data_IF_065555385675
#
_entry.id   IF_065555385675
#
_cell.length_a   1.000
_cell.length_b   1.000
_cell.length_c   1.000
_cell.angle_alpha   90.00
_cell.angle_beta   90.00
_cell.angle_gamma   90.00
#
_symmetry.space_group_name_H-M   'P 1'
#
loop_
_entity.id
_entity.type
_entity.pdbx_description
1 polymer ?
#
# COMPACT_ATOMS: atom_id res chain seq x y z
N UNK A 1 -20.91 1.03 -2.18
CA UNK A 1 -19.93 0.44 -1.66
C UNK A 1 -19.38 -0.53 -2.63
N UNK A 2 -20.12 -1.44 -2.66
CA UNK A 2 -19.82 -2.53 -3.96
C UNK A 2 -20.21 -2.64 -5.38
N UNK A 3 -19.28 -1.68 -5.82
CA UNK A 3 -19.62 -1.98 -7.61
C UNK A 3 -18.33 -3.13 -8.14
N UNK A 4 -18.96 -3.39 -9.39
CA UNK A 4 -17.71 -4.43 -9.92
C UNK A 4 -16.48 -3.99 -9.88
N UNK A 5 -16.30 -2.42 -10.54
CA UNK A 5 -14.87 -1.77 -10.75
C UNK A 5 -14.46 -1.99 -8.96
N UNK A 6 -14.87 -1.50 -7.68
CA UNK A 6 -14.32 -1.28 -6.67
C UNK A 6 -14.00 -2.68 -6.23
N UNK A 7 -14.39 -4.04 -6.58
CA UNK A 7 -14.74 -5.33 -6.05
C UNK A 7 -12.95 -5.96 -6.92
N UNK A 8 -12.92 -5.81 -8.00
CA UNK A 8 -12.34 -5.78 -9.37
C UNK A 8 -10.60 -5.33 -8.81
N UNK A 9 -10.74 -3.56 -8.78
CA UNK A 9 -9.79 -2.67 -7.86
C UNK A 9 -9.59 -3.12 -6.50
N UNK A 10 -10.54 -3.68 -5.59
CA UNK A 10 -9.60 -4.43 -4.69
C UNK A 10 -8.72 -5.84 -4.78
N UNK A 11 -9.73 -6.32 -5.51
CA UNK A 11 -8.53 -8.16 -5.59
C UNK A 11 -7.59 -7.89 -6.44
N UNK A 12 -7.36 -6.49 -7.62
CA UNK A 12 -5.48 -6.62 -8.13
C UNK A 12 -4.81 -5.55 -7.21
N UNK A 13 -5.39 -4.54 -6.38
CA UNK A 13 -4.87 -3.80 -5.17
C UNK A 13 -4.55 -4.76 -4.18
N UNK A 14 -4.68 -5.50 -4.17
CA UNK A 14 -4.25 -6.81 -2.96
C UNK A 14 -3.17 -7.86 -2.95
N UNK A 15 -3.72 -8.01 -4.59
CA UNK A 15 -2.45 -9.04 -5.14
C UNK A 15 -1.08 -8.18 -5.41
N UNK A 16 -1.09 -6.93 -5.91
CA UNK A 16 -0.52 -5.60 -5.84
C UNK A 16 0.68 -5.40 -4.11
N UNK A 17 -0.12 -5.59 -3.50
CA UNK A 17 0.31 -5.18 -2.03
C UNK A 17 1.42 -6.37 -1.79
N UNK A 18 0.61 -7.63 -1.52
CA UNK A 18 1.07 -8.72 -1.38
C UNK A 18 2.83 -9.24 -2.06
N UNK A 19 2.08 -8.82 -3.42
CA UNK A 19 3.72 -9.47 -4.37
C UNK A 19 4.41 -8.43 -4.02
N UNK A 20 4.44 -6.53 -4.32
CA UNK A 20 6.10 -5.94 -3.80
C UNK A 20 5.86 -5.92 -2.55
N UNK A 21 5.22 -6.29 -1.17
CA UNK A 21 5.94 -6.29 -0.13
C UNK A 21 6.35 -7.72 -0.17
N UNK A 22 6.30 -8.84 -0.54
CA UNK A 22 6.98 -9.66 -0.43
C UNK A 22 7.88 -9.63 -0.97
N UNK A 23 8.29 -9.09 -2.26
CA UNK A 23 9.42 -8.68 -3.12
C UNK A 23 10.16 -7.88 -2.60
N UNK A 24 9.87 -7.04 -1.60
CA UNK A 24 10.83 -5.84 -1.00
C UNK A 24 11.40 -6.38 0.26
N UNK A 25 9.79 -7.29 0.84
CA UNK A 25 10.94 -7.33 2.64
C UNK A 25 11.35 -8.63 2.42
N UNK A 26 11.73 -9.39 1.70
CA UNK A 26 11.51 -10.53 1.93
C UNK A 26 13.23 -10.97 0.75
N UNK A 27 13.19 -10.42 -0.11
CA UNK A 27 14.06 -10.37 -1.61
C UNK A 27 15.24 -9.37 -1.45
N UNK A 28 14.54 -7.92 -1.23
CA UNK A 28 15.25 -6.71 -1.74
C UNK A 28 16.14 -6.29 -0.31
N UNK A 29 15.61 -6.37 0.71
CA UNK A 29 15.45 -5.48 2.35
C UNK A 29 15.63 -6.31 3.17
N UNK A 30 14.80 -7.75 3.36
CA UNK A 30 15.13 -8.54 4.15
C UNK A 30 16.53 -8.74 5.40
N UNK A 31 18.04 -8.76 4.92
CA UNK A 31 18.60 -8.88 5.42
C UNK A 31 18.39 -7.17 5.98
N UNK A 32 18.75 -6.43 5.35
CA UNK A 32 18.92 -4.67 5.88
C UNK A 32 17.69 -5.09 7.15
N UNK A 33 16.54 -5.11 6.95
CA UNK A 33 15.68 -5.15 8.00
C UNK A 33 15.83 -6.09 9.37
N UNK A 34 16.25 -7.22 9.03
CA UNK A 34 16.38 -8.16 9.84
C UNK A 34 17.99 -7.65 10.88
N UNK A 35 18.77 -6.74 10.57
CA UNK A 35 20.10 -6.00 11.03
C UNK A 35 19.67 -4.78 11.56
N UNK A 36 18.44 -4.53 11.98
CA UNK A 36 17.97 -3.07 12.31
C UNK A 36 16.81 -3.21 12.85
N UNK A 37 16.11 -4.01 13.29
CA UNK A 37 14.99 -4.27 14.29
C UNK A 37 15.51 -4.29 15.44
N UNK A 38 14.92 -3.49 16.19
CA UNK A 38 15.10 -3.95 17.89
C UNK A 38 14.64 -4.52 18.45
N UNK A 39 13.13 -4.77 17.76
CA UNK A 39 12.78 -5.74 18.43
C UNK A 39 12.73 -7.36 17.70
N UNK A 40 13.26 -8.50 18.68
CA UNK A 40 13.33 -9.65 18.13
C UNK A 40 11.24 -10.23 16.97
N UNK A 41 11.78 -10.14 16.23
CA UNK A 41 10.47 -10.97 15.31
C UNK A 41 10.06 -12.38 15.68
N UNK A 42 9.55 -12.95 16.74
CA UNK A 42 9.43 -14.04 16.80
C UNK A 42 9.13 -14.70 16.08
N UNK A 43 10.19 -15.11 14.63
CA UNK A 43 9.38 -16.72 14.07
C UNK A 43 7.93 -16.20 12.72
N UNK A 44 7.68 -16.76 12.40
CA UNK A 44 6.86 -17.02 10.95
C UNK A 44 6.32 -15.94 11.01
N UNK A 45 6.18 -15.07 9.62
CA UNK A 45 5.12 -14.32 9.42
C UNK A 45 3.59 -15.43 9.12
N UNK A 46 2.45 -14.42 9.17
CA UNK A 46 1.61 -15.37 9.13
C UNK A 46 0.84 -14.81 7.89
N UNK A 47 1.27 -15.70 6.55
CA UNK A 47 0.57 -14.72 5.07
C UNK A 47 -1.00 -14.78 5.01
N UNK A 48 -1.85 -15.72 5.97
CA UNK A 48 -3.11 -15.60 6.20
C UNK A 48 -3.66 -14.07 6.19
N UNK A 49 -2.83 -13.67 7.65
CA UNK A 49 -3.27 -12.27 8.15
C UNK A 49 -2.73 -10.82 7.15
N UNK A 50 -1.67 -11.21 6.40
CA UNK A 50 -0.89 -10.39 5.53
C UNK A 50 -1.68 -10.04 4.79
N UNK A 51 -2.26 -11.23 4.06
CA UNK A 51 -3.15 -11.47 2.65
C UNK A 51 -4.46 -10.91 3.24
N UNK A 52 -5.57 -10.82 4.46
CA UNK A 52 -6.48 -10.45 4.89
C UNK A 52 -5.94 -9.13 5.11
N UNK A 53 -5.06 -8.79 6.00
CA UNK A 53 -4.67 -6.95 5.99
C UNK A 53 -4.50 -6.03 4.37
N UNK A 54 -4.37 -6.93 3.58
CA UNK A 54 -3.84 -6.45 1.94
C UNK A 54 -5.16 -6.28 1.45
N UNK A 55 -6.65 -6.90 1.54
CA UNK A 55 -7.54 -6.77 1.17
C UNK A 55 -8.53 -6.36 1.72
N UNK A 56 -8.47 -5.87 3.12
CA UNK A 56 -9.27 -4.64 3.97
C UNK A 56 -8.48 -3.31 3.01
N UNK A 57 -7.21 -3.36 3.38
CA UNK A 57 -6.42 -2.21 3.05
C UNK A 57 -6.82 -1.72 1.16
N UNK A 58 -6.69 -2.68 0.61
CA UNK A 58 -7.04 -2.00 -0.76
C UNK A 58 -8.41 -2.06 -1.15
N UNK A 59 -9.30 -2.69 -0.31
CA UNK A 59 -10.98 -2.20 -0.35
C UNK A 59 -11.10 -0.53 0.18
N UNK A 60 -10.42 -0.34 1.14
CA UNK A 60 -10.61 0.89 1.92
C UNK A 60 -9.72 2.14 0.72
N UNK A 61 -8.41 1.70 0.01
CA UNK A 61 -8.10 2.31 -1.03
C UNK A 61 -9.13 2.78 -1.87
N UNK A 62 -9.58 1.76 -2.71
CA UNK A 62 -10.74 1.44 -3.82
C UNK A 62 -11.99 1.93 -3.67
N UNK A 63 -12.80 1.90 -1.73
CA UNK A 63 -13.83 3.34 -2.04
C UNK A 63 -13.25 4.51 -2.09
N UNK A 64 -12.13 5.00 -0.88
CA UNK A 64 -11.61 6.43 -1.20
C UNK A 64 -11.16 6.41 -2.42
N UNK A 65 -10.62 6.12 -3.36
CA UNK A 65 -10.64 6.98 -4.82
C UNK A 65 -11.76 6.70 -5.30
N UNK A 66 -12.65 5.71 -5.20
CA UNK A 66 -13.87 6.15 -5.93
C UNK A 66 -14.64 7.01 -5.64
N UNK A 67 -15.00 7.37 -4.38
CA UNK A 67 -15.99 8.59 -3.51
C UNK A 67 -15.09 9.84 -3.75
N UNK A 68 -13.65 9.99 -4.04
CA UNK A 68 -13.27 11.04 -3.51
C UNK A 68 -12.36 11.94 -4.78
N UNK A 69 -12.22 10.54 -6.16
CA UNK A 69 -11.59 10.88 -7.51
C UNK A 69 -12.31 11.59 -8.62
N UNK A 70 -12.49 12.72 -8.86
CA UNK A 70 -13.38 12.65 -10.18
C UNK A 70 -12.95 12.12 -11.86
N UNK A 71 -11.52 12.14 -11.55
CA UNK A 71 -11.22 11.69 -13.29
C UNK A 71 -10.55 10.16 -13.05
N UNK A 72 -10.76 9.58 -13.42
CA UNK A 72 -10.05 7.80 -13.13
C UNK A 72 -9.29 8.13 -14.22
N UNK A 73 -7.71 7.30 -13.48
CA UNK A 73 -6.76 7.19 -14.90
C UNK A 73 -5.05 6.31 -13.94
N UNK A 74 -4.55 6.31 -14.68
CA UNK A 74 -3.26 5.53 -14.32
C UNK A 74 -2.35 7.34 -13.29
N UNK A 75 -2.80 8.22 -13.95
CA UNK A 75 -2.29 9.14 -13.50
C UNK A 75 -2.43 10.21 -12.18
N UNK A 76 -4.04 10.05 -11.72
CA UNK A 76 -4.50 10.58 -10.99
C UNK A 76 -4.73 9.20 -9.50
N UNK A 77 -4.38 8.20 -10.01
CA UNK A 77 -4.49 6.88 -8.96
C UNK A 77 -3.52 6.73 -8.53
N UNK A 78 -2.28 6.78 -9.38
CA UNK A 78 -0.75 7.56 -9.23
C UNK A 78 -0.72 8.48 -8.03
N UNK A 79 -1.17 9.16 -8.05
CA UNK A 79 -1.41 10.67 -7.11
C UNK A 79 -1.99 10.39 -5.93
N UNK A 80 -2.77 9.82 -5.99
CA UNK A 80 -3.78 9.01 -4.71
C UNK A 80 -2.86 8.19 -3.96
N UNK A 81 -2.28 7.04 -4.84
CA UNK A 81 -1.50 6.09 -3.92
C UNK A 81 -0.10 7.00 -3.20
N UNK A 82 0.56 7.87 -3.94
CA UNK A 82 1.51 8.36 -3.18
C UNK A 82 1.10 9.45 -2.15
N UNK A 83 0.17 10.05 -1.62
CA UNK A 83 -0.74 10.38 -0.60
C UNK A 83 -1.04 9.34 0.30
N UNK A 84 -1.59 8.25 0.24
CA UNK A 84 -1.49 6.95 0.74
C UNK A 84 0.08 6.67 1.64
N UNK A 85 0.43 6.58 0.21
CA UNK A 85 2.34 6.47 0.85
C UNK A 85 2.87 7.04 2.13
N UNK A 86 2.51 8.60 1.39
CA UNK A 86 2.74 9.65 2.95
C UNK A 86 2.11 9.70 4.13
N UNK A 87 1.22 9.44 4.38
CA UNK A 87 0.42 8.87 5.51
C UNK A 87 0.89 7.91 6.11
N UNK A 88 0.87 6.47 5.48
CA UNK A 88 0.93 5.51 6.37
C UNK A 88 2.65 5.57 6.10
N UNK A 89 3.19 5.51 5.39
CA UNK A 89 5.20 5.80 5.46
C UNK A 89 5.33 6.20 6.31
N UNK A 90 5.45 8.00 6.29
CA UNK A 90 5.64 9.08 7.50
C UNK A 90 5.19 9.29 8.09
N UNK A 91 3.53 9.60 8.22
CA UNK A 91 2.46 9.67 9.28
C UNK A 91 2.81 8.77 10.43
N UNK A 92 2.24 7.43 9.65
CA UNK A 92 1.80 6.47 10.63
C UNK A 92 2.99 5.81 10.89
N UNK A 93 4.23 5.58 10.35
CA UNK A 93 5.69 5.33 10.22
C UNK A 93 6.10 6.25 11.93
N UNK A 94 6.49 7.60 11.67
CA UNK A 94 6.83 8.06 12.39
C UNK A 94 5.98 8.12 14.11
N UNK A 95 4.98 8.00 13.71
CA UNK A 95 4.14 7.67 15.12
C UNK A 95 4.76 6.05 15.90
N UNK A 96 5.00 5.13 15.03
CA UNK A 96 5.48 3.92 15.78
C UNK A 96 6.30 4.10 15.86
N UNK A 97 7.25 4.89 15.50
CA UNK A 97 8.67 4.82 15.96
C UNK A 97 8.79 5.48 17.49
N UNK A 98 8.41 6.62 17.56
CA UNK A 98 7.73 7.02 18.51
C UNK A 98 7.49 6.66 19.69
N UNK A 99 6.56 5.90 19.62
CA UNK A 99 5.70 4.77 20.56
C UNK A 99 6.52 3.66 20.74
N UNK A 100 6.78 2.91 19.58
CA UNK A 100 7.30 1.32 19.86
C UNK A 100 8.81 1.51 19.57
N UNK A 101 9.52 2.14 18.65
CA UNK A 101 10.76 2.18 18.14
C UNK A 101 11.19 0.65 18.33
N UNK A 102 10.30 -0.05 17.09
CA UNK A 102 10.68 -1.58 16.50
C UNK A 102 12.01 -1.46 16.06
N UNK A 103 12.04 0.12 15.06
CA UNK A 103 13.08 -0.71 14.79
C UNK A 103 13.93 0.88 14.98
N UNK A 104 14.74 1.09 13.95
CA UNK A 104 15.88 2.25 13.93
C UNK A 104 15.37 3.36 12.79
N UNK A 105 15.86 4.52 13.14
CA UNK A 105 15.16 5.75 12.38
C UNK A 105 15.93 5.80 11.08
N UNK A 106 17.16 5.55 10.95
CA UNK A 106 17.39 4.93 9.43
C UNK A 106 16.10 3.75 8.56
N UNK A 107 15.91 2.91 9.16
CA UNK A 107 15.01 1.66 8.87
C UNK A 107 13.57 2.46 7.89
N UNK A 108 13.13 3.03 9.11
CA UNK A 108 11.81 4.25 9.33
C UNK A 108 11.82 4.79 8.04
N UNK A 109 12.94 5.47 7.75
CA UNK A 109 12.74 6.41 6.46
C UNK A 109 12.82 5.77 5.63
N UNK A 110 13.89 4.12 5.17
CA UNK A 110 13.60 3.61 4.10
C UNK A 110 12.08 3.05 3.77
N UNK A 111 11.84 2.39 4.92
CA UNK A 111 10.26 1.84 4.96
C UNK A 111 9.31 2.75 4.55
N UNK A 112 9.18 4.19 5.00
CA UNK A 112 8.33 5.43 4.60
C UNK A 112 9.06 5.71 3.29
N UNK A 113 9.61 5.41 2.73
CA UNK A 113 10.00 5.83 1.00
C UNK A 113 9.83 4.73 0.42
N UNK A 114 9.60 3.41 0.63
CA UNK A 114 9.52 2.56 -0.22
C UNK A 114 8.04 2.31 0.12
N UNK A 115 7.18 2.83 1.23
CA UNK A 115 5.65 3.16 1.07
C UNK A 115 4.90 4.21 0.03
N UNK A 116 6.00 5.04 -0.43
CA UNK A 116 5.73 5.82 -1.64
C UNK A 116 5.71 5.08 -2.68
N UNK A 117 6.93 4.27 -3.02
CA UNK A 117 6.32 3.42 -4.11
C UNK A 117 5.33 2.38 -4.63
N UNK A 118 5.32 1.99 -3.45
CA UNK A 118 4.31 0.54 -2.95
C UNK A 118 2.94 1.14 -2.98
N UNK A 119 2.69 2.24 -2.27
CA UNK A 119 1.03 2.54 -2.24
C UNK A 119 0.60 3.55 -3.72
N UNK A 120 2.28 4.07 -4.41
CA UNK A 120 2.12 4.75 -5.69
C UNK A 120 1.52 4.03 -6.83
N UNK A 121 2.25 2.51 -6.87
CA UNK A 121 2.09 1.79 -8.06
C UNK A 121 0.70 1.09 -7.74
N UNK A 122 -0.39 1.00 -6.13
CA UNK A 122 -1.03 -0.07 -6.28
C UNK A 122 -2.08 0.83 -6.32
N UNK A 123 -2.13 2.42 -6.17
CA UNK A 123 -3.20 3.10 -6.34
C UNK A 123 -2.70 3.27 -7.86
N UNK A 124 -1.90 3.73 -8.47
CA UNK A 124 -1.84 3.64 -10.33
C UNK A 124 -2.83 2.28 -11.24
N UNK A 125 -2.35 1.29 -10.36
CA UNK A 125 -3.50 -0.15 -10.98
C UNK A 125 -4.74 0.36 -10.68
N UNK A 126 -5.55 0.56 -10.23
CA UNK A 126 -6.23 0.83 -9.16
C UNK A 126 -7.04 2.32 -10.27
N UNK A 127 -6.26 3.32 -10.23
CA UNK A 127 -6.95 4.31 -11.33
C UNK A 127 -7.15 3.53 -12.80
N UNK A 128 -5.91 2.64 -13.25
CA UNK A 128 -6.41 1.97 -14.76
C UNK A 128 -7.37 1.15 -14.14
N UNK A 129 -7.41 0.57 -13.62
CA UNK A 129 -8.96 -0.35 -13.07
C UNK A 129 -10.38 0.49 -13.20
N UNK A 130 -10.43 1.59 -12.40
CA UNK A 130 -11.51 2.20 -12.72
C UNK A 130 -11.63 2.60 -14.19
N UNK A 131 -10.45 3.42 -14.28
CA UNK A 131 -10.83 3.75 -15.93
C UNK A 131 -11.36 2.91 -16.76
N UNK A 132 -11.01 1.88 -17.06
CA UNK A 132 -11.29 0.79 -17.66
C UNK A 132 -13.00 0.02 -17.79
N UNK A 133 -12.98 0.14 -16.29
CA UNK A 133 -14.87 -0.64 -16.14
C UNK A 133 -15.34 0.76 -16.21
N UNK A 134 -15.21 1.67 -15.50
CA UNK A 134 -16.27 2.41 -15.36
C UNK A 134 -15.96 3.80 -15.71
N UNK A 135 -15.38 4.00 -16.95
CA UNK A 135 -15.29 5.35 -17.56
C UNK A 135 -16.16 6.58 -17.02
N UNK A 136 -15.65 7.65 -16.56
CA UNK A 136 -16.52 8.65 -16.35
C UNK A 136 -16.87 9.61 -18.07
N UNK A 137 -18.05 10.03 -18.01
CA UNK A 137 -18.12 10.86 -19.54
C UNK A 137 -17.20 11.81 -19.05
N UNK A 138 -16.94 12.60 -20.44
CA UNK A 138 -15.70 13.13 -20.73
C UNK A 138 -13.90 12.89 -20.50
N UNK A 139 -13.93 11.52 -20.21
CA UNK A 139 -12.59 11.12 -20.67
C UNK A 139 -12.15 10.37 -22.18
#
# INVERSE_FOLDING_TARGET
>A
MLSKSTLVSTLLGAIVLNLLGYAFYEYLAGSYFEAHHNISMNGNMDPLFITLGSIIFAFGMANLYRHHIKNYGLSTGLRFGLWIGLLMGFGMGLIMYGTAQWMDLQSQIVDALWCFVYYGITGGIMGWTFKSIEPKEGD
#
